data_IF_325551839952
#
_entry.id   IF_325551839952
#
_cell.length_a   1.000
_cell.length_b   1.000
_cell.length_c   1.000
_cell.angle_alpha   90.00
_cell.angle_beta   90.00
_cell.angle_gamma   90.00
#
_symmetry.space_group_name_H-M   'P 1'
#
loop_
_entity.id
_entity.type
_entity.pdbx_description
1 polymer ?
#
# COMPACT_ATOMS: atom_id res chain seq x y z
N UNK A 1 -1.08 -3.55 19.84
CA UNK A 1 -2.29 -2.20 20.07
C UNK A 1 -2.91 -2.14 18.97
N UNK A 2 -4.44 -1.98 18.96
CA UNK A 2 -4.82 -2.06 17.92
C UNK A 2 -5.15 -1.34 16.67
N UNK A 3 -4.11 -1.40 15.62
CA UNK A 3 -4.21 -0.46 14.60
C UNK A 3 -5.60 -0.59 13.88
N UNK A 4 -5.99 1.28 14.01
CA UNK A 4 -7.28 1.74 13.33
C UNK A 4 -7.30 0.86 11.95
N UNK A 5 -7.87 0.03 11.81
CA UNK A 5 -8.44 -0.88 10.21
C UNK A 5 -9.85 -0.07 9.72
N UNK A 6 -9.76 0.43 8.59
CA UNK A 6 -10.67 0.78 8.15
C UNK A 6 -10.99 -0.19 6.67
N UNK A 7 -12.40 -0.81 6.58
CA UNK A 7 -12.72 -1.42 5.66
C UNK A 7 -13.92 -0.94 4.53
N UNK A 8 -13.23 -0.93 2.95
CA UNK A 8 -13.72 -0.88 2.16
C UNK A 8 -14.52 -1.93 1.10
N UNK A 9 -15.73 -1.94 0.63
CA UNK A 9 -16.26 -2.73 0.13
C UNK A 9 -16.45 -2.32 -1.24
N UNK A 10 -15.40 -2.73 -2.27
CA UNK A 10 -15.70 -2.29 -3.33
C UNK A 10 -16.61 -2.93 -4.43
N UNK A 11 -17.16 -3.66 -4.02
CA UNK A 11 -18.39 -4.56 -4.67
C UNK A 11 -19.54 -3.53 -4.46
N UNK A 12 -19.28 -2.39 -3.61
CA UNK A 12 -20.89 -1.77 -3.81
C UNK A 12 -20.79 0.09 -4.33
N UNK A 13 -19.23 0.08 -4.89
CA UNK A 13 -18.98 0.75 -5.52
C UNK A 13 -18.55 0.93 -7.23
N UNK A 14 -19.29 1.79 -7.77
CA UNK A 14 -19.16 2.06 -9.46
C UNK A 14 -17.41 1.60 -9.89
N UNK A 15 -17.19 1.01 -10.63
CA UNK A 15 -16.21 0.42 -10.96
C UNK A 15 -14.74 2.13 -11.56
N UNK A 16 -15.10 2.82 -12.41
CA UNK A 16 -14.41 4.31 -12.12
C UNK A 16 -14.26 5.12 -10.75
N UNK A 17 -15.16 4.38 -9.99
CA UNK A 17 -14.76 5.30 -9.01
C UNK A 17 -14.18 4.47 -7.82
N UNK A 18 -14.09 3.59 -8.08
CA UNK A 18 -13.12 2.38 -7.17
C UNK A 18 -11.72 2.72 -6.50
N UNK A 19 -10.80 3.20 -7.95
CA UNK A 19 -9.99 3.15 -7.71
C UNK A 19 -9.30 4.74 -6.92
N UNK A 20 -10.22 5.54 -7.54
CA UNK A 20 -9.72 7.32 -6.61
C UNK A 20 -10.06 7.32 -5.15
N UNK A 21 -11.70 6.34 -4.72
CA UNK A 21 -11.63 6.13 -3.34
C UNK A 21 -10.80 5.62 -2.46
N UNK A 22 -10.31 4.47 -3.18
CA UNK A 22 -9.34 3.66 -2.72
C UNK A 22 -7.45 4.33 -2.38
N UNK A 23 -7.82 5.03 -3.20
CA UNK A 23 -6.39 5.79 -3.58
C UNK A 23 -6.13 7.21 -2.38
N UNK A 24 -7.33 7.80 -2.38
CA UNK A 24 -7.70 8.96 -1.47
C UNK A 24 -7.93 8.39 -0.02
N UNK A 25 -8.27 7.09 0.60
CA UNK A 25 -8.57 6.79 1.80
C UNK A 25 -7.20 6.05 2.33
N UNK A 26 -6.35 5.75 0.82
CA UNK A 26 -4.85 5.13 1.54
C UNK A 26 -4.17 6.55 1.51
N UNK A 27 -4.07 7.61 0.90
CA UNK A 27 -3.41 8.91 1.65
C UNK A 27 -3.82 9.45 2.49
N UNK A 28 -5.12 9.34 3.24
CA UNK A 28 -5.53 10.07 4.04
C UNK A 28 -5.14 8.84 5.62
N UNK A 29 -4.31 7.87 5.63
CA UNK A 29 -4.02 6.92 6.42
C UNK A 29 -2.61 7.70 7.27
N UNK A 30 -2.77 8.01 8.31
CA UNK A 30 -1.75 8.12 9.22
C UNK A 30 -0.38 6.80 8.86
N UNK A 31 0.71 6.85 9.16
CA UNK A 31 2.30 5.74 9.51
C UNK A 31 0.93 4.90 10.25
N UNK A 32 1.26 3.31 9.77
CA UNK A 32 0.81 2.47 10.93
C UNK A 32 -0.96 2.38 10.42
N UNK A 33 -1.69 3.05 10.48
CA UNK A 33 -2.38 2.83 9.61
C UNK A 33 -2.88 2.15 8.39
N UNK A 34 -4.35 0.76 8.84
CA UNK A 34 -4.45 0.14 7.23
C UNK A 34 -5.62 -0.05 7.12
N UNK A 35 -5.87 0.05 5.26
CA UNK A 35 -7.28 -0.19 4.95
C UNK A 35 -7.40 -1.59 4.37
N UNK A 36 -8.70 -2.56 4.61
CA UNK A 36 -9.07 -3.44 4.08
C UNK A 36 -10.00 -3.08 3.09
N UNK A 37 -9.51 -3.66 1.89
CA UNK A 37 -10.45 -3.88 0.67
C UNK A 37 -11.09 -4.82 0.32
N UNK A 38 -12.34 -5.48 0.25
CA UNK A 38 -13.43 -6.68 -0.25
C UNK A 38 -13.62 -6.18 -1.51
N UNK A 39 -13.02 -7.21 -2.06
CA UNK A 39 -13.60 -7.57 -3.69
C UNK A 39 -13.81 -9.01 -4.05
N UNK A 40 -14.54 -9.13 -5.24
CA UNK A 40 -14.87 -10.06 -6.07
C UNK A 40 -14.16 -11.00 -6.87
N UNK A 41 -13.08 -10.11 -7.19
CA UNK A 41 -12.01 -10.61 -7.92
C UNK A 41 -10.42 -10.24 -7.07
N UNK A 42 -9.53 -11.00 -7.68
CA UNK A 42 -7.96 -10.29 -7.53
C UNK A 42 -7.74 -9.30 -8.15
N UNK A 43 -7.37 -7.91 -7.30
CA UNK A 43 -7.03 -6.60 -7.25
C UNK A 43 -5.51 -6.19 -8.07
N UNK A 44 -4.94 -7.08 -8.75
CA UNK A 44 -3.41 -7.04 -8.87
C UNK A 44 -3.18 -5.52 -9.74
N UNK A 45 -4.20 -5.08 -10.68
CA UNK A 45 -4.00 -4.20 -11.41
C UNK A 45 -3.47 -2.76 -10.47
N UNK A 46 -4.23 -2.81 -9.33
CA UNK A 46 -4.21 -1.77 -8.11
C UNK A 46 -2.98 -1.64 -7.28
N UNK A 47 -2.43 -2.95 -7.21
CA UNK A 47 -1.52 -3.28 -6.46
C UNK A 47 -0.45 -2.24 -7.61
N UNK A 48 -0.48 -3.16 -8.50
CA UNK A 48 0.64 -2.24 -9.66
C UNK A 48 0.63 -0.98 -9.44
N UNK A 49 -0.67 -0.55 -9.53
CA UNK A 49 -0.26 0.94 -9.66
C UNK A 49 -0.61 1.74 -8.18
N UNK A 50 -0.64 1.04 -6.84
CA UNK A 50 0.29 1.74 -6.12
C UNK A 50 1.71 1.37 -6.00
N UNK A 51 2.13 0.27 -6.09
CA UNK A 51 3.54 0.16 -5.77
C UNK A 51 4.38 1.66 -7.11
N UNK A 52 3.41 1.81 -8.37
CA UNK A 52 3.99 2.45 -9.33
C UNK A 52 4.28 3.78 -8.35
N UNK A 53 3.19 4.48 -7.83
CA UNK A 53 2.76 5.72 -7.44
C UNK A 53 3.77 5.74 -5.78
N UNK A 54 3.84 4.66 -5.21
CA UNK A 54 4.08 5.21 -3.97
C UNK A 54 4.95 3.60 -3.15
N UNK A 55 6.12 3.53 -4.14
CA UNK A 55 6.88 2.35 -3.96
C UNK A 55 7.58 2.28 -2.25
N UNK A 56 6.87 1.04 -2.53
CA UNK A 56 7.60 0.49 -0.74
C UNK A 56 6.86 1.17 0.58
N UNK A 57 6.30 2.37 0.20
CA UNK A 57 5.71 3.06 1.42
C UNK A 57 4.79 2.45 1.86
N UNK A 58 3.95 0.73 1.31
CA UNK A 58 2.37 0.47 1.68
C UNK A 58 3.05 -0.85 1.51
N UNK A 59 2.31 -1.58 2.35
CA UNK A 59 2.60 -3.10 2.93
C UNK A 59 1.02 -3.73 2.24
N UNK A 60 1.56 -4.50 1.88
CA UNK A 60 0.14 -5.12 0.77
C UNK A 60 0.07 -6.75 1.87
N UNK A 61 -1.30 -7.00 2.05
CA UNK A 61 -1.20 -8.25 2.44
C UNK A 61 -2.72 -8.56 2.31
N UNK A 62 -2.64 -10.02 1.59
CA UNK A 62 -3.62 -10.67 1.54
C UNK A 62 -4.30 -11.23 3.06
N UNK A 63 -5.35 -11.20 3.24
CA UNK A 63 -6.27 -11.61 4.31
C UNK A 63 -6.89 -12.73 4.02
N UNK A 64 -7.79 -13.05 2.68
CA UNK A 64 -8.45 -13.96 2.07
C UNK A 64 -8.05 -13.86 0.22
N UNK A 65 -7.87 -14.87 -0.10
CA UNK A 65 -7.37 -15.29 -1.38
C UNK A 65 -8.57 -16.19 -1.98
N UNK A 66 -9.28 -15.49 -3.22
CA UNK A 66 -10.25 -16.15 -3.40
C UNK A 66 -10.66 -17.85 -3.30
N UNK A 67 -11.73 -17.97 -4.22
CA UNK A 67 -12.51 -17.88 -5.49
C UNK A 67 -13.80 -16.98 -4.93
N UNK A 68 -14.59 -17.38 -3.52
CA UNK A 68 -15.67 -16.73 -3.60
C UNK A 68 -15.38 -15.30 -2.85
N UNK A 69 -14.59 -14.88 -2.38
CA UNK A 69 -13.86 -13.17 -1.93
C UNK A 69 -12.53 -13.20 -1.98
N UNK A 70 -12.40 -11.93 -2.36
CA UNK A 70 -11.01 -11.37 -2.14
C UNK A 70 -10.81 -10.48 -0.88
N UNK A 71 -9.97 -10.20 -0.05
CA UNK A 71 -9.80 -9.27 0.88
C UNK A 71 -8.33 -9.32 0.86
N UNK A 72 -7.81 -7.96 1.37
CA UNK A 72 -6.65 -7.32 0.84
C UNK A 72 -6.26 -6.44 1.82
N UNK A 73 -5.42 -6.30 3.26
CA UNK A 73 -5.24 -5.20 3.68
C UNK A 73 -3.75 -4.73 3.78
N UNK A 74 -3.85 -3.41 3.33
CA UNK A 74 -3.24 -2.28 2.95
C UNK A 74 -2.82 -1.31 3.93
N UNK A 75 -1.61 -1.47 4.35
CA UNK A 75 -1.02 -0.89 6.00
C UNK A 75 -0.14 0.08 5.32
N UNK A 76 -0.20 1.26 5.84
CA UNK A 76 0.74 2.62 5.43
C UNK A 76 1.94 2.81 6.07
N UNK A 77 3.33 2.35 5.68
CA UNK A 77 4.28 2.00 6.35
C UNK A 77 4.76 3.25 7.14
N UNK A 78 5.04 3.42 8.69
CA UNK A 78 5.44 3.98 9.24
C UNK A 78 6.78 4.61 8.32
N UNK A 79 7.19 6.00 7.67
CA UNK A 79 8.36 5.69 7.24
C UNK A 79 9.47 5.60 7.93
N UNK A 80 9.96 4.26 7.93
CA UNK A 80 11.38 3.41 7.82
C UNK A 80 12.38 4.54 6.38
N UNK A 81 12.46 5.57 6.20
CA UNK A 81 13.64 5.91 5.73
C UNK A 81 14.56 4.79 5.54
N UNK A 82 14.34 4.18 4.50
CA UNK A 82 15.45 3.19 3.87
C UNK A 82 16.53 4.36 3.64
N UNK A 83 17.44 4.52 4.98
CA UNK A 83 18.75 4.74 4.71
C UNK A 83 19.48 3.67 3.91
N UNK A 84 20.00 3.35 3.21
CA UNK A 84 20.58 2.86 2.72
C UNK A 84 20.87 2.46 0.96
N UNK A 85 21.91 3.35 0.16
CA UNK A 85 23.39 2.92 0.73
C UNK A 85 24.31 4.15 0.74
N UNK A 86 24.54 4.85 2.08
CA UNK A 86 26.11 4.94 2.79
C UNK A 86 27.25 5.89 1.42
N UNK A 87 26.79 7.48 1.14
CA UNK A 87 28.55 7.89 1.13
C UNK A 87 29.22 7.18 2.17
N UNK A 88 30.66 6.26 1.50
CA UNK A 88 31.95 5.97 2.00
C UNK A 88 32.35 5.13 1.24
N UNK A 89 33.76 5.03 0.95
CA UNK A 89 34.88 5.73 0.92
C UNK A 89 35.77 5.25 -0.34
N UNK A 90 36.46 6.82 -0.44
CA UNK A 90 37.88 6.56 -1.74
C UNK A 90 38.03 7.58 -2.18
N UNK A 91 38.67 8.57 -1.03
CA UNK A 91 39.45 9.34 -1.31
C UNK A 91 40.52 9.08 -1.55
N UNK A 92 41.24 10.27 -2.40
CA UNK A 92 42.74 10.66 -2.79
C UNK A 92 42.68 10.86 -3.58
N UNK A 93 43.04 12.92 -3.35
CA UNK A 93 43.89 13.76 -3.72
C UNK A 93 45.38 13.70 -4.08
N UNK A 94 46.22 14.37 -4.38
CA UNK A 94 47.16 14.47 -5.03
C UNK A 94 47.58 14.06 -6.51
N UNK A 95 48.07 15.03 -7.66
CA UNK A 95 48.19 15.91 -7.71
C UNK A 95 48.89 16.77 -9.43
#
# INVERSE_FOLDING_TARGET
MSQAVSVIDVRTIVPFERHALIFGRLDALDAGQSLQIVNDHDPVPLHMQLEGRAPGQFQWTYLQSGPQLWQIEITKKATQAQAEDSCCSGGACCG
#
